data_IF_594677686945
#
_entry.id   IF_594677686945
#
_cell.length_a   1.000
_cell.length_b   1.000
_cell.length_c   1.000
_cell.angle_alpha   90.00
_cell.angle_beta   90.00
_cell.angle_gamma   90.00
#
_symmetry.space_group_name_H-M   'P 1'
#
loop_
_entity.id
_entity.type
_entity.pdbx_description
1 polymer ?
#
# COMPACT_ATOMS: atom_id res chain seq x y z
N UNK A 1 43.15 47.40 -8.40
CA UNK A 1 42.83 45.87 -7.82
C UNK A 1 41.52 45.79 -8.00
N UNK A 2 41.12 44.39 -9.02
CA UNK A 2 40.00 44.48 -9.79
C UNK A 2 39.67 42.79 -8.92
N UNK A 3 38.22 43.38 -8.08
CA UNK A 3 37.68 42.55 -7.51
C UNK A 3 36.91 41.58 -8.47
N UNK A 4 37.16 40.14 -9.12
CA UNK A 4 36.77 39.16 -10.05
C UNK A 4 35.60 38.49 -9.07
N UNK A 5 34.44 38.50 -9.97
CA UNK A 5 33.29 38.19 -9.17
C UNK A 5 33.32 37.10 -9.02
N UNK A 6 32.67 36.11 -7.83
CA UNK A 6 32.46 35.14 -7.35
C UNK A 6 32.23 34.44 -8.19
N UNK A 7 32.77 33.04 -9.14
CA UNK A 7 32.42 31.83 -9.05
C UNK A 7 31.47 31.10 -8.61
N UNK A 8 30.18 31.02 -9.03
CA UNK A 8 29.18 30.10 -8.74
C UNK A 8 29.74 29.00 -8.77
N UNK A 9 29.90 27.85 -7.64
CA UNK A 9 29.92 26.37 -7.96
C UNK A 9 28.71 25.67 -8.28
N UNK A 10 29.12 24.82 -9.33
CA UNK A 10 27.74 23.83 -9.96
C UNK A 10 27.59 23.15 -8.35
N UNK A 11 26.17 23.41 -8.60
CA UNK A 11 25.78 22.40 -7.20
C UNK A 11 25.30 20.93 -7.83
N UNK A 12 26.17 19.80 -7.89
CA UNK A 12 26.01 18.89 -8.45
C UNK A 12 25.61 17.97 -7.41
N UNK A 13 23.97 18.08 -7.46
CA UNK A 13 23.39 16.92 -6.97
C UNK A 13 23.46 15.76 -7.92
N UNK A 14 24.23 15.54 -8.23
CA UNK A 14 24.04 14.20 -8.96
C UNK A 14 24.19 12.55 -8.40
N UNK A 15 25.18 12.70 -7.02
CA UNK A 15 24.65 11.59 -6.08
C UNK A 15 23.52 10.99 -5.67
N UNK A 16 22.19 11.69 -5.98
CA UNK A 16 21.18 10.83 -6.01
C UNK A 16 20.65 10.47 -7.30
N UNK A 17 20.77 10.34 -8.37
CA UNK A 17 20.51 9.81 -9.46
C UNK A 17 21.10 8.14 -9.64
N UNK A 18 22.83 7.90 -9.35
CA UNK A 18 23.26 7.21 -9.54
C UNK A 18 22.87 5.82 -8.45
N UNK A 19 22.66 6.32 -7.11
CA UNK A 19 21.77 5.81 -6.47
C UNK A 19 20.39 4.82 -6.48
N UNK A 20 19.28 5.30 -7.22
CA UNK A 20 18.09 5.16 -7.78
C UNK A 20 18.71 4.10 -9.09
N UNK A 21 19.91 4.63 -10.11
CA UNK A 21 19.87 4.04 -11.26
C UNK A 21 20.28 2.03 -10.30
N UNK A 22 20.95 2.05 -9.63
CA UNK A 22 21.82 0.78 -9.07
C UNK A 22 20.88 0.29 -8.40
N UNK A 23 19.71 1.12 -7.34
CA UNK A 23 18.98 0.20 -7.29
C UNK A 23 17.84 -0.19 -8.11
N UNK A 24 17.47 0.34 -9.15
CA UNK A 24 16.84 -0.14 -10.23
C UNK A 24 16.97 -1.43 -11.11
N UNK A 25 18.63 -1.30 -11.63
CA UNK A 25 19.20 -2.75 -12.32
C UNK A 25 19.20 -3.78 -11.13
N UNK A 26 19.55 -3.37 -9.60
CA UNK A 26 19.50 -4.23 -8.89
C UNK A 26 17.73 -5.03 -8.73
N UNK A 27 16.66 -4.59 -8.56
CA UNK A 27 15.76 -4.87 -8.45
C UNK A 27 15.00 -5.69 -10.19
N UNK A 28 15.61 -5.16 -11.26
CA UNK A 28 15.30 -5.46 -12.56
C UNK A 28 16.41 -7.45 -13.01
N UNK A 29 17.64 -7.24 -12.54
CA UNK A 29 18.38 -8.69 -12.41
C UNK A 29 17.28 -9.54 -11.33
N UNK A 30 17.43 -9.03 -10.04
CA UNK A 30 16.67 -9.60 -9.08
C UNK A 30 15.37 -10.37 -10.01
N UNK A 31 14.03 -9.70 -10.67
CA UNK A 31 12.99 -9.90 -10.92
C UNK A 31 13.30 -10.81 -12.46
N UNK A 32 14.19 -11.29 -13.50
CA UNK A 32 15.03 -11.44 -14.11
C UNK A 32 15.38 -12.59 -13.82
N UNK A 33 16.08 -12.88 -12.87
CA UNK A 33 16.39 -14.44 -12.46
C UNK A 33 15.34 -15.63 -11.30
N UNK A 34 14.14 -14.62 -11.36
CA UNK A 34 12.82 -14.83 -10.61
C UNK A 34 12.00 -15.74 -12.10
N UNK A 35 11.89 -14.77 -12.87
CA UNK A 35 11.63 -15.07 -14.57
C UNK A 35 12.18 -16.59 -15.12
N UNK A 36 12.97 -16.41 -14.69
CA UNK A 36 13.87 -17.80 -15.40
C UNK A 36 14.23 -18.68 -14.49
N UNK A 37 13.29 -18.99 -13.28
CA UNK A 37 12.80 -19.69 -12.20
C UNK A 37 14.24 -20.39 -11.54
N UNK A 38 15.14 -19.43 -11.74
CA UNK A 38 16.68 -19.70 -10.84
C UNK A 38 16.10 -19.19 -9.52
N UNK A 39 15.35 -18.25 -8.98
CA UNK A 39 15.33 -18.15 -7.93
C UNK A 39 14.22 -18.48 -6.90
N UNK A 40 12.99 -19.80 -8.23
CA UNK A 40 12.29 -20.57 -7.37
C UNK A 40 12.40 -21.66 -6.49
N UNK A 41 13.61 -21.33 -6.22
CA UNK A 41 13.88 -22.81 -4.52
C UNK A 41 13.48 -22.02 -3.49
N UNK A 42 13.12 -20.53 -3.05
CA UNK A 42 12.85 -20.08 -2.34
C UNK A 42 10.69 -20.10 -2.16
N UNK A 43 10.40 -20.68 -1.45
CA UNK A 43 9.40 -20.76 -1.44
C UNK A 43 8.03 -19.61 -1.32
N UNK A 44 8.92 -18.46 -1.38
CA UNK A 44 8.01 -17.28 -0.90
C UNK A 44 8.41 -16.25 -2.34
N UNK A 45 7.69 -16.67 -3.15
CA UNK A 45 8.18 -15.65 -4.61
C UNK A 45 7.45 -14.14 -4.34
N UNK A 46 6.41 -14.33 -3.55
CA UNK A 46 5.78 -13.43 -3.21
C UNK A 46 6.24 -12.56 -1.43
N UNK A 47 7.09 -12.14 -1.51
CA UNK A 47 7.44 -11.96 -0.04
C UNK A 47 7.26 -10.66 0.48
N UNK A 48 7.84 -9.79 -0.92
CA UNK A 48 7.30 -8.33 -1.01
C UNK A 48 6.10 -8.64 -0.87
N UNK A 49 5.23 -9.20 -1.05
CA UNK A 49 3.93 -8.94 -0.46
C UNK A 49 3.41 -8.30 1.75
N UNK A 50 4.87 -8.73 1.89
CA UNK A 50 4.27 -8.17 3.38
C UNK A 50 4.97 -7.25 3.55
N UNK A 51 5.12 -6.40 2.63
CA UNK A 51 5.22 -4.95 2.48
C UNK A 51 3.76 -4.08 2.83
N UNK A 52 2.98 -4.86 1.72
CA UNK A 52 1.56 -4.55 1.49
C UNK A 52 0.76 -4.71 3.15
N UNK A 53 1.19 -6.19 3.51
CA UNK A 53 0.47 -6.42 4.67
C UNK A 53 0.59 -5.54 5.76
N UNK A 54 2.21 -4.80 5.91
CA UNK A 54 2.37 -3.86 7.11
C UNK A 54 2.14 -2.97 6.59
N UNK A 55 1.69 -2.16 5.50
CA UNK A 55 1.09 -1.11 4.96
C UNK A 55 -0.40 -0.69 5.79
N UNK A 56 -1.20 -2.06 5.31
CA UNK A 56 -2.43 -3.01 5.37
C UNK A 56 -2.66 -2.65 6.98
N UNK A 57 -1.81 -3.21 7.79
CA UNK A 57 -1.49 -3.05 9.71
C UNK A 57 -1.94 -2.04 9.90
N UNK A 58 -0.84 -1.13 9.43
CA UNK A 58 -0.65 0.32 9.50
C UNK A 58 -1.80 1.04 9.67
N UNK A 59 -2.98 1.07 8.44
CA UNK A 59 -3.94 1.38 7.85
C UNK A 59 -4.89 1.00 9.25
N UNK A 60 -4.75 -0.30 9.67
CA UNK A 60 -6.09 -0.52 10.68
C UNK A 60 -5.35 0.02 12.30
N UNK A 61 -4.40 0.41 12.27
CA UNK A 61 -3.51 0.49 13.94
C UNK A 61 -4.05 2.34 13.70
N UNK A 62 -4.60 2.87 12.31
CA UNK A 62 -5.30 4.60 12.46
C UNK A 62 -7.13 4.20 12.99
N UNK A 63 -7.63 3.34 12.46
CA UNK A 63 -9.02 2.93 12.33
C UNK A 63 -8.93 2.19 13.72
N UNK A 64 -8.20 1.29 14.62
CA UNK A 64 -8.41 1.27 16.19
C UNK A 64 -8.05 2.61 17.30
N UNK A 65 -6.82 3.58 16.64
CA UNK A 65 -6.76 5.15 16.86
C UNK A 65 -8.41 5.89 16.83
N UNK A 66 -8.73 5.56 15.66
CA UNK A 66 -10.68 6.03 15.94
C UNK A 66 -11.72 5.95 16.70
N UNK A 67 -11.40 4.53 16.56
CA UNK A 67 -12.05 4.29 17.43
C UNK A 67 -12.20 4.06 18.93
N UNK A 68 -10.85 4.37 19.32
CA UNK A 68 -10.51 4.48 20.82
C UNK A 68 -10.76 6.24 21.41
N UNK A 69 -10.77 6.77 20.13
CA UNK A 69 -10.96 8.38 20.20
C UNK A 69 -12.83 8.50 19.96
N UNK A 70 -13.30 7.76 19.61
CA UNK A 70 -14.64 7.67 19.59
C UNK A 70 -15.55 6.97 20.82
N UNK A 71 -14.99 6.84 21.89
CA UNK A 71 -15.46 6.39 23.19
C UNK A 71 -15.61 4.73 22.59
N UNK A 72 -15.18 3.89 21.92
CA UNK A 72 -15.32 2.70 21.55
C UNK A 72 -16.76 2.22 20.90
N UNK A 73 -17.26 3.72 19.69
CA UNK A 73 -18.30 3.59 19.25
C UNK A 73 -17.80 3.18 17.77
N UNK A 74 -18.93 1.93 17.16
CA UNK A 74 -18.74 1.60 15.89
C UNK A 74 -19.35 2.81 15.20
N UNK A 75 -18.38 4.01 14.43
CA UNK A 75 -18.55 5.04 13.91
C UNK A 75 -18.84 4.80 12.38
N UNK A 76 -19.40 5.15 11.90
CA UNK A 76 -19.47 5.14 10.03
C UNK A 76 -17.75 5.14 9.34
N UNK A 77 -17.09 6.47 10.10
CA UNK A 77 -15.85 6.73 10.17
C UNK A 77 -14.69 5.43 10.00
N UNK A 78 -14.95 4.36 11.61
CA UNK A 78 -14.18 3.27 12.11
C UNK A 78 -14.46 2.52 10.73
N UNK A 79 -16.01 1.77 10.36
CA UNK A 79 -16.38 1.03 9.48
C UNK A 79 -15.75 1.04 8.12
N UNK A 80 -15.50 2.58 7.90
CA UNK A 80 -15.14 3.07 6.47
C UNK A 80 -13.48 2.49 6.32
N UNK A 81 -12.95 3.05 7.45
CA UNK A 81 -11.34 2.75 7.48
C UNK A 81 -11.61 1.18 7.97
N UNK A 82 -11.96 0.30 8.28
CA UNK A 82 -11.84 -1.41 8.21
C UNK A 82 -11.85 -1.34 6.92
N UNK A 83 -13.24 -0.96 5.94
CA UNK A 83 -13.52 -1.95 4.76
C UNK A 83 -12.21 -0.76 3.98
N UNK A 84 -11.85 -0.14 4.35
CA UNK A 84 -10.67 0.18 3.41
C UNK A 84 -9.40 -0.65 3.21
N UNK A 85 -9.06 -0.87 4.20
CA UNK A 85 -8.26 -1.64 4.78
C UNK A 85 -8.31 -3.46 4.10
N UNK A 86 -9.29 -3.62 3.88
CA UNK A 86 -9.87 -5.44 3.53
C UNK A 86 -8.98 -5.22 1.70
N UNK A 87 -9.10 -4.18 0.62
CA UNK A 87 -8.84 -4.40 -0.50
C UNK A 87 -7.39 -4.64 -0.22
N UNK A 88 -6.47 -3.78 -0.11
CA UNK A 88 -4.71 -4.42 0.37
C UNK A 88 -4.82 -5.74 1.13
N UNK A 89 -5.35 -5.98 2.11
CA UNK A 89 -5.08 -7.01 2.58
C UNK A 89 -5.36 -8.42 2.02
N UNK A 90 -6.23 -8.64 1.29
CA UNK A 90 -7.25 -9.41 0.50
C UNK A 90 -5.58 -9.29 -0.93
N UNK A 91 -5.54 -8.24 -1.34
CA UNK A 91 -4.13 -8.44 -2.44
C UNK A 91 -2.79 -8.90 -1.97
N UNK A 92 -2.34 -8.32 -0.83
CA UNK A 92 -1.50 -8.98 0.28
C UNK A 92 -1.20 -10.67 0.32
N UNK A 93 -2.72 -10.77 0.85
CA UNK A 93 -2.55 -12.39 1.15
C UNK A 93 -2.89 -13.67 -0.45
N UNK A 94 -3.37 -12.95 -1.16
CA UNK A 94 -3.08 -13.57 -2.64
C UNK A 94 -1.67 -13.74 -3.03
N UNK A 95 -1.32 -12.51 -3.12
CA UNK A 95 0.34 -12.59 -3.21
C UNK A 95 0.92 -13.68 -2.30
N UNK A 96 0.79 -13.47 -1.06
CA UNK A 96 1.31 -14.23 0.12
C UNK A 96 0.99 -15.76 0.11
N UNK A 97 -0.10 -16.12 -1.06
CA UNK A 97 -0.33 -17.43 -0.81
C UNK A 97 -0.43 -17.87 -2.54
N UNK A 98 -0.01 -17.13 -3.38
CA UNK A 98 0.22 -17.35 -4.88
C UNK A 98 -1.27 -17.87 -5.21
N UNK A 99 -2.16 -17.24 -4.49
CA UNK A 99 -3.77 -17.63 -4.91
C UNK A 99 -3.78 -17.47 -6.37
N UNK A 100 -5.20 -18.41 -6.85
CA UNK A 100 -5.88 -17.92 -8.56
C UNK A 100 -6.60 -17.01 -8.38
N UNK A 101 -5.91 -15.96 -9.34
CA UNK A 101 -7.21 -14.75 -9.74
C UNK A 101 -8.36 -15.12 -10.35
N UNK A 102 -8.40 -16.20 -11.05
CA UNK A 102 -9.51 -16.94 -12.12
C UNK A 102 -10.73 -17.37 -10.27
N UNK A 103 -10.42 -17.62 -9.46
CA UNK A 103 -10.90 -17.99 -8.11
C UNK A 103 -11.45 -17.04 -6.86
N UNK A 104 -10.06 -15.90 -7.24
CA UNK A 104 -10.39 -14.70 -5.69
C UNK A 104 -11.04 -13.75 -6.19
N UNK A 105 -11.52 -13.40 -7.42
CA UNK A 105 -11.70 -12.36 -7.51
C UNK A 105 -13.41 -11.78 -7.37
N UNK A 106 -14.00 -12.79 -6.69
CA UNK A 106 -15.33 -12.92 -6.25
C UNK A 106 -15.61 -12.17 -4.93
N UNK A 107 -14.40 -11.93 -3.71
CA UNK A 107 -13.90 -11.46 -2.70
C UNK A 107 -13.75 -9.99 -2.92
N UNK A 108 -13.46 -9.44 -3.97
CA UNK A 108 -13.51 -7.81 -4.04
C UNK A 108 -15.25 -7.77 -4.54
N UNK A 109 -15.66 -8.34 -4.87
CA UNK A 109 -17.36 -7.81 -4.97
C UNK A 109 -18.20 -8.14 -3.72
N UNK A 110 -17.25 -9.00 -2.99
CA UNK A 110 -17.94 -8.91 -1.56
C UNK A 110 -17.82 -7.28 -1.02
N UNK A 111 -16.43 -7.33 -0.70
CA UNK A 111 -15.87 -6.20 -0.52
C UNK A 111 -16.43 -4.81 -0.87
N UNK A 112 -16.62 -4.85 -2.16
CA UNK A 112 -17.56 -3.58 -2.86
C UNK A 112 -18.81 -3.42 -2.19
N UNK A 113 -19.59 -4.45 -2.01
CA UNK A 113 -20.74 -5.02 -1.76
C UNK A 113 -20.88 -3.84 -0.37
N UNK A 114 -20.23 -4.45 0.60
CA UNK A 114 -19.77 -3.84 2.57
C UNK A 114 -19.61 -2.68 2.45
N UNK A 115 -18.60 -2.74 1.14
CA UNK A 115 -18.54 -1.16 1.55
C UNK A 115 -19.48 -0.06 0.94
N UNK A 116 -20.49 -0.14 -0.32
CA UNK A 116 -21.82 0.44 -0.59
C UNK A 116 -22.70 0.31 0.72
N UNK A 117 -22.84 -0.84 1.50
CA UNK A 117 -23.55 -1.00 2.44
C UNK A 117 -23.19 -0.58 4.01
N UNK A 118 -22.17 -0.15 4.05
CA UNK A 118 -21.40 0.47 5.17
C UNK A 118 -21.91 1.99 4.90
N UNK A 119 -21.55 2.40 3.81
CA UNK A 119 -21.68 3.92 3.05
C UNK A 119 -23.58 4.08 3.27
N UNK A 120 -24.23 3.35 3.27
CA UNK A 120 -25.81 3.98 3.22
C UNK A 120 -26.28 3.81 4.76
N UNK A 121 -25.78 2.70 5.66
CA UNK A 121 -25.85 2.88 7.00
C UNK A 121 -25.19 3.96 7.50
N UNK A 122 -24.16 4.69 7.82
CA UNK A 122 -23.54 5.43 7.90
C UNK A 122 -23.79 7.02 7.53
N UNK A 123 -25.15 7.41 7.03
CA UNK A 123 -25.77 8.68 6.93
C UNK A 123 -26.47 8.60 8.23
N UNK A 124 -26.44 9.43 9.34
CA UNK A 124 -27.53 9.92 9.85
C UNK A 124 -28.42 11.16 9.25
N UNK A 125 -29.58 10.92 8.93
CA UNK A 125 -30.38 11.58 8.34
C UNK A 125 -30.46 13.03 8.07
N UNK A 126 -29.66 13.92 7.02
CA UNK A 126 -29.16 15.22 6.67
C UNK A 126 -30.60 15.70 6.96
N UNK A 127 -30.85 16.63 8.09
CA UNK A 127 -31.79 17.54 8.21
C UNK A 127 -31.87 18.25 7.27
N UNK A 128 -33.38 17.80 6.46
CA UNK A 128 -34.21 18.67 4.89
C UNK A 128 -34.67 19.75 6.04
N UNK A 129 -34.00 21.21 5.21
CA UNK A 129 -34.17 22.54 5.83
C UNK A 129 -35.56 22.65 6.57
#
# INVERSE_FOLDING_TARGET
MSELPPAERPNDNRSGNWLIALVLIAIGAIFLLQNLGVLNVFFIHNWWALFILLGTAGAWGTAWRIYQSSGRRVTPQVTGAFIGGLFPLAVALIFLFNLNWGNIWPIFLIIAGLAVLARNFGQPGQPSN
#
